data_IF_497198320109
#
_entry.id   IF_497198320109
#
_cell.length_a   1.000
_cell.length_b   1.000
_cell.length_c   1.000
_cell.angle_alpha   90.00
_cell.angle_beta   90.00
_cell.angle_gamma   90.00
#
_symmetry.space_group_name_H-M   'P 1'
#
loop_
_entity.id
_entity.type
_entity.pdbx_description
1 polymer ?
#
# COMPACT_ATOMS: atom_id res chain seq x y z
N UNK A 1 48.38 7.21 20.69
CA UNK A 1 47.26 6.82 20.31
C UNK A 1 47.29 6.27 19.07
N UNK A 2 46.83 5.05 18.44
CA UNK A 2 46.39 5.08 16.76
C UNK A 2 45.11 5.39 16.57
N UNK A 3 45.27 6.72 15.50
CA UNK A 3 43.99 6.71 14.72
C UNK A 3 43.00 5.72 13.91
N UNK A 4 42.36 5.05 14.30
CA UNK A 4 41.68 4.11 12.98
C UNK A 4 41.03 4.85 12.33
N UNK A 5 41.29 5.09 11.33
CA UNK A 5 39.75 6.04 10.26
C UNK A 5 39.11 4.67 10.16
N UNK A 6 38.01 5.36 10.53
CA UNK A 6 36.54 4.26 9.42
C UNK A 6 36.09 4.81 8.15
N UNK A 7 36.75 4.08 7.05
CA UNK A 7 36.58 4.41 6.10
C UNK A 7 35.19 3.45 5.27
N UNK A 8 34.03 4.02 5.94
CA UNK A 8 32.33 3.36 5.72
C UNK A 8 32.48 3.28 3.52
N UNK A 9 32.79 2.22 3.34
CA UNK A 9 32.82 1.82 2.12
C UNK A 9 31.35 2.21 1.91
N UNK A 10 30.65 3.33 1.12
CA UNK A 10 29.45 2.73 0.28
C UNK A 10 30.05 2.21 -0.77
N UNK A 11 28.46 1.10 -1.01
CA UNK A 11 28.49 0.09 -2.51
C UNK A 11 27.46 1.52 -2.91
N UNK A 12 28.19 2.70 -4.06
CA UNK A 12 27.83 3.29 -5.31
C UNK A 12 27.66 2.22 -6.16
N UNK A 13 26.37 1.66 -5.97
CA UNK A 13 25.89 1.00 -7.10
C UNK A 13 25.96 2.32 -8.40
N UNK A 14 26.54 2.38 -9.21
CA UNK A 14 26.74 3.63 -9.56
C UNK A 14 26.32 3.27 -11.48
N UNK A 15 24.77 3.36 -11.01
CA UNK A 15 23.87 3.54 -12.33
C UNK A 15 24.18 5.05 -13.46
N UNK A 16 24.81 4.96 -13.68
CA UNK A 16 25.50 6.41 -14.52
C UNK A 16 23.49 6.75 -15.36
N UNK A 17 23.20 5.82 -15.70
CA UNK A 17 21.61 5.63 -16.41
C UNK A 17 20.51 6.24 -15.63
N UNK A 18 20.07 7.75 -15.83
CA UNK A 18 19.06 7.55 -15.30
C UNK A 18 17.85 6.60 -15.25
N UNK A 19 17.34 6.33 -14.03
CA UNK A 19 15.87 5.28 -14.09
C UNK A 19 14.76 5.97 -14.75
N UNK A 20 14.46 5.25 -15.72
CA UNK A 20 13.16 5.49 -16.75
C UNK A 20 11.90 4.47 -16.16
N UNK A 21 12.36 4.02 -15.74
CA UNK A 21 10.57 3.08 -15.63
C UNK A 21 11.01 2.66 -14.22
N UNK A 22 10.19 3.30 -13.32
CA UNK A 22 9.53 2.41 -11.62
C UNK A 22 8.25 1.73 -11.98
N UNK A 23 8.42 0.71 -11.30
CA UNK A 23 6.51 0.01 -10.91
C UNK A 23 6.75 -0.13 -9.27
N UNK A 24 5.56 -0.28 -9.11
CA UNK A 24 4.98 -0.52 -7.50
C UNK A 24 3.92 -1.07 -7.04
N UNK A 25 3.68 -1.92 -6.15
CA UNK A 25 2.16 -2.68 -5.84
C UNK A 25 2.53 -2.91 -4.24
N UNK A 26 1.25 -3.29 -4.13
CA UNK A 26 0.98 -4.32 -2.87
C UNK A 26 -0.52 -5.15 -2.87
N UNK A 27 -0.79 -6.24 -1.54
CA UNK A 27 -1.87 -6.73 -1.46
C UNK A 27 -1.41 -8.13 -2.71
N UNK A 28 -0.44 -8.89 -2.22
CA UNK A 28 -0.23 -9.92 -3.30
C UNK A 28 -0.67 -11.36 -2.00
N UNK A 29 -1.96 -11.72 -2.48
CA UNK A 29 -2.07 -13.49 -2.15
C UNK A 29 -1.43 -14.37 -2.61
N UNK A 30 -0.56 -14.77 -1.88
CA UNK A 30 0.66 -15.78 -2.93
C UNK A 30 -0.09 -16.71 -3.53
N UNK A 31 -1.19 -17.94 -2.99
CA UNK A 31 -2.14 -18.68 -3.17
C UNK A 31 -3.16 -18.70 -4.35
N UNK A 32 -3.36 -16.95 -4.63
CA UNK A 32 -4.52 -16.53 -5.34
C UNK A 32 -3.88 -16.46 -7.09
N UNK A 33 -4.63 -16.68 -7.76
CA UNK A 33 -3.88 -16.54 -8.86
C UNK A 33 -3.42 -14.76 -9.09
N UNK A 34 -2.09 -14.73 -9.69
CA UNK A 34 -1.70 -13.38 -9.83
C UNK A 34 -1.53 -12.20 -11.51
N UNK A 35 -2.19 -12.00 -12.17
CA UNK A 35 -2.76 -12.12 -13.12
C UNK A 35 -1.75 -10.62 -13.49
N UNK A 36 -1.12 -9.85 -12.46
CA UNK A 36 -0.29 -8.59 -12.86
C UNK A 36 1.40 -9.01 -13.45
N UNK A 37 1.93 -10.12 -13.30
CA UNK A 37 3.24 -10.30 -13.15
C UNK A 37 3.29 -9.88 -14.72
N UNK A 38 2.80 -10.48 -15.73
CA UNK A 38 3.15 -10.70 -17.54
C UNK A 38 2.92 -8.83 -17.74
N UNK A 39 1.64 -8.64 -16.96
CA UNK A 39 1.79 -6.92 -17.20
C UNK A 39 2.66 -5.70 -17.01
N UNK A 40 2.95 -6.19 -15.62
CA UNK A 40 4.60 -5.63 -15.36
C UNK A 40 5.79 -5.91 -16.35
N UNK A 41 5.76 -7.67 -16.27
CA UNK A 41 7.29 -7.76 -17.65
C UNK A 41 6.99 -7.25 -18.56
N UNK A 42 5.56 -7.05 -19.58
CA UNK A 42 5.28 -6.17 -20.10
C UNK A 42 5.55 -4.49 -20.12
N UNK A 43 5.51 -3.87 -19.02
CA UNK A 43 5.85 -2.62 -19.00
C UNK A 43 7.32 -2.27 -19.28
N UNK A 44 7.72 -3.40 -18.73
CA UNK A 44 9.42 -3.63 -18.43
C UNK A 44 10.23 -2.54 -17.64
N UNK A 45 9.78 -2.31 -16.35
CA UNK A 45 10.62 -1.70 -15.20
C UNK A 45 12.33 -1.85 -15.02
N UNK A 46 12.41 -0.97 -15.17
CA UNK A 46 14.06 -0.70 -14.44
C UNK A 46 13.74 -1.44 -12.89
N UNK A 47 12.95 -0.70 -12.10
CA UNK A 47 12.80 -1.16 -10.49
C UNK A 47 11.43 -1.40 -9.92
N UNK A 48 10.97 -2.46 -9.63
CA UNK A 48 9.83 -2.91 -8.87
C UNK A 48 10.07 -2.23 -7.15
N UNK A 49 8.95 -1.99 -6.58
CA UNK A 49 8.83 -1.65 -5.43
C UNK A 49 7.84 -2.52 -4.96
N UNK A 50 8.17 -3.02 -3.59
CA UNK A 50 7.66 -3.87 -3.44
C UNK A 50 6.64 -2.77 -2.17
N UNK A 51 4.98 -2.44 -1.67
CA UNK A 51 5.02 -1.15 -1.04
C UNK A 51 4.20 -2.57 0.37
N UNK A 52 4.60 -3.12 0.63
CA UNK A 52 4.04 -4.76 1.72
C UNK A 52 2.70 -5.62 1.18
N UNK A 53 2.47 -6.35 2.05
CA UNK A 53 1.19 -7.66 1.90
C UNK A 53 1.82 -8.54 0.68
N UNK A 54 2.96 -8.69 0.64
CA UNK A 54 3.79 -9.75 -0.54
C UNK A 54 3.49 -10.75 -0.34
N UNK A 55 3.26 -11.29 0.87
CA UNK A 55 2.57 -12.79 1.44
C UNK A 55 1.73 -11.98 2.60
N UNK A 56 0.33 -13.53 2.09
CA UNK A 56 -0.66 -13.01 3.57
C UNK A 56 -0.05 -14.88 4.57
N UNK A 57 0.41 -14.41 5.61
CA UNK A 57 0.88 -15.63 6.69
C UNK A 57 0.05 -16.15 7.80
N UNK A 58 -1.11 -15.04 7.65
CA UNK A 58 -1.76 -15.18 8.38
C UNK A 58 -2.84 -16.68 8.33
N UNK A 59 -3.63 -17.28 9.81
CA UNK A 59 -4.02 -18.21 9.93
C UNK A 59 -5.70 -17.88 10.67
N UNK A 60 -6.44 -18.00 9.78
CA UNK A 60 -7.79 -18.03 10.08
C UNK A 60 -8.12 -19.33 10.73
N UNK A 61 -8.49 -19.28 12.09
CA UNK A 61 -8.92 -20.58 12.68
C UNK A 61 -10.59 -20.20 13.62
N UNK A 62 -11.33 -19.56 13.20
CA UNK A 62 -12.59 -18.77 12.96
C UNK A 62 -13.17 -17.67 12.19
N UNK A 63 -14.23 -17.46 11.92
CA UNK A 63 -14.57 -16.57 11.15
C UNK A 63 -14.52 -15.29 12.17
N UNK A 64 -13.15 -14.49 11.26
CA UNK A 64 -13.21 -13.32 12.44
C UNK A 64 -12.12 -13.55 13.41
N UNK A 65 -11.44 -14.20 13.19
CA UNK A 65 -10.54 -14.60 14.27
C UNK A 65 -9.08 -15.34 14.36
N UNK A 66 -8.04 -14.82 13.53
CA UNK A 66 -6.80 -15.27 13.61
C UNK A 66 -5.58 -15.75 14.16
N UNK A 67 -4.55 -16.23 14.09
CA UNK A 67 -3.47 -16.90 14.85
C UNK A 67 -2.14 -16.31 14.15
N UNK A 68 -0.94 -15.94 14.55
CA UNK A 68 0.17 -15.86 14.78
C UNK A 68 0.53 -16.93 14.13
N UNK A 69 1.41 -17.07 12.74
CA UNK A 69 1.95 -17.49 12.45
C UNK A 69 3.33 -18.33 12.75
N UNK A 70 4.29 -19.46 12.44
CA UNK A 70 5.23 -19.98 12.69
C UNK A 70 6.17 -18.90 11.91
N UNK A 71 7.47 -19.08 12.29
CA UNK A 71 8.82 -18.72 11.43
C UNK A 71 8.81 -19.55 10.26
N UNK A 72 8.62 -21.27 10.15
CA UNK A 72 8.74 -22.05 9.33
C UNK A 72 7.58 -21.50 8.12
N UNK A 73 6.13 -20.93 8.76
CA UNK A 73 5.12 -20.47 7.87
C UNK A 73 5.69 -19.37 7.06
N UNK A 74 6.01 -18.12 7.65
CA UNK A 74 5.97 -16.97 6.98
C UNK A 74 7.29 -17.69 6.18
N UNK A 75 8.34 -18.25 6.48
CA UNK A 75 9.21 -18.66 5.53
C UNK A 75 8.72 -19.36 4.20
N UNK A 76 7.65 -20.52 4.66
CA UNK A 76 7.30 -21.20 3.68
C UNK A 76 6.31 -20.25 2.45
N UNK A 77 5.71 -18.97 3.43
CA UNK A 77 4.83 -18.21 2.60
C UNK A 77 5.39 -17.18 1.40
N UNK A 78 6.74 -16.97 1.70
CA UNK A 78 7.66 -16.21 1.03
C UNK A 78 8.46 -16.92 -0.17
N UNK A 79 8.77 -18.14 0.36
CA UNK A 79 9.27 -19.33 -0.46
C UNK A 79 8.04 -19.31 -1.97
N UNK A 80 6.65 -19.52 -1.86
CA UNK A 80 5.76 -19.63 -2.71
C UNK A 80 5.47 -18.66 -3.46
N UNK A 81 5.66 -17.11 -3.10
CA UNK A 81 6.35 -15.94 -3.98
C UNK A 81 7.13 -16.03 -4.55
N UNK A 82 8.09 -16.63 -3.52
CA UNK A 82 9.84 -16.51 -4.39
C UNK A 82 9.59 -17.46 -5.94
N UNK A 83 8.93 -18.01 -5.75
CA UNK A 83 8.99 -19.63 -6.75
C UNK A 83 8.09 -19.17 -7.60
N UNK A 84 6.86 -18.24 -7.83
CA UNK A 84 5.93 -17.87 -8.58
C UNK A 84 6.65 -17.38 -10.07
N UNK A 85 6.33 -18.78 -10.90
CA UNK A 85 7.28 -18.55 -12.21
C UNK A 85 7.12 -17.35 -13.02
N UNK A 86 6.10 -16.18 -12.42
CA UNK A 86 6.24 -15.28 -13.48
C UNK A 86 6.99 -13.99 -12.57
N UNK A 87 6.45 -14.03 -11.21
CA UNK A 87 7.41 -13.27 -10.83
C UNK A 87 8.88 -13.41 -10.82
N UNK A 88 9.54 -14.74 -10.72
CA UNK A 88 10.64 -14.89 -11.06
C UNK A 88 11.34 -14.56 -12.17
N UNK A 89 10.19 -14.48 -12.94
CA UNK A 89 10.74 -13.74 -14.42
C UNK A 89 10.97 -12.65 -14.36
N UNK A 90 10.28 -12.01 -13.53
CA UNK A 90 10.49 -10.32 -13.54
C UNK A 90 11.65 -9.98 -13.07
N UNK A 91 11.70 -10.75 -11.19
CA UNK A 91 12.94 -10.44 -10.66
C UNK A 91 14.58 -10.89 -11.01
N UNK A 92 14.68 -11.67 -12.15
CA UNK A 92 15.50 -12.32 -13.11
C UNK A 92 16.26 -11.31 -14.06
N UNK A 93 15.99 -10.06 -14.36
CA UNK A 93 15.91 -8.80 -15.18
C UNK A 93 15.70 -7.55 -14.30
N UNK A 94 14.76 -7.57 -13.54
CA UNK A 94 14.36 -6.10 -12.97
C UNK A 94 14.74 -5.68 -11.41
N UNK A 95 15.15 -4.68 -11.01
CA UNK A 95 15.76 -4.42 -9.83
C UNK A 95 14.74 -4.69 -8.72
N UNK A 96 14.93 -5.20 -7.78
CA UNK A 96 13.93 -5.08 -6.71
C UNK A 96 13.71 -5.04 -5.07
N UNK A 97 13.36 -4.36 -5.06
CA UNK A 97 13.45 -3.67 -3.29
C UNK A 97 11.96 -3.47 -2.65
N UNK A 98 12.30 -3.30 -1.34
CA UNK A 98 10.57 -3.19 -0.67
C UNK A 98 11.10 -3.13 0.79
N UNK A 99 9.32 -2.91 1.24
CA UNK A 99 9.09 -2.99 2.91
C UNK A 99 8.39 -4.09 2.87
N UNK A 100 8.37 -4.62 3.99
CA UNK A 100 7.03 -5.19 4.21
C UNK A 100 5.54 -4.47 4.52
N UNK A 101 4.09 -5.04 4.31
CA UNK A 101 3.29 -4.14 5.25
C UNK A 101 2.32 -4.98 6.23
N UNK A 102 1.50 -4.88 6.56
CA UNK A 102 0.26 -5.63 7.26
C UNK A 102 -0.94 -5.63 6.79
N UNK A 103 -1.55 -5.87 6.42
CA UNK A 103 -2.67 -6.10 5.94
C UNK A 103 -4.30 -6.09 6.72
N UNK A 104 -5.08 -5.05 6.96
CA UNK A 104 -6.33 -4.49 7.45
C UNK A 104 -7.66 -5.43 7.75
N UNK A 105 -7.60 -6.31 8.57
CA UNK A 105 -9.04 -6.72 8.86
C UNK A 105 -9.63 -6.62 10.17
N UNK A 106 -10.46 -5.29 10.26
CA UNK A 106 -11.75 -4.84 10.98
C UNK A 106 -11.54 -5.24 12.51
N UNK A 107 -10.75 -4.58 12.96
CA UNK A 107 -10.93 -4.42 14.71
C UNK A 107 -12.70 -4.07 15.42
N UNK A 108 -12.45 -4.90 16.49
CA UNK A 108 -13.43 -4.69 17.69
C UNK A 108 -12.16 -4.51 18.82
N UNK A 109 -13.11 -3.68 19.92
CA UNK A 109 -12.21 -2.70 20.78
C UNK A 109 -11.54 -4.02 21.91
N UNK A 110 -11.57 -4.94 22.05
CA UNK A 110 -11.37 -5.69 23.37
C UNK A 110 -10.51 -7.03 22.63
N UNK A 111 -9.97 -7.38 21.44
CA UNK A 111 -9.09 -8.77 21.76
C UNK A 111 -8.17 -8.15 20.96
N UNK A 112 -6.96 -8.77 21.46
CA UNK A 112 -5.31 -8.56 20.82
C UNK A 112 -5.20 -8.98 19.14
N UNK A 113 -5.26 -7.58 18.57
CA UNK A 113 -4.98 -8.00 17.18
C UNK A 113 -3.80 -8.03 16.56
N UNK A 114 -3.38 -9.43 15.76
CA UNK A 114 -3.20 -9.26 14.54
C UNK A 114 -2.36 -7.91 13.75
N UNK A 115 -1.71 -8.52 12.60
CA UNK A 115 -0.13 -8.10 12.18
C UNK A 115 -0.67 -8.10 10.19
N UNK A 116 -0.55 -9.09 9.62
CA UNK A 116 -0.49 -10.03 8.43
C UNK A 116 1.02 -10.58 7.32
N UNK A 117 1.93 -9.88 7.09
CA UNK A 117 2.96 -10.52 6.28
C UNK A 117 3.77 -10.91 7.67
N UNK A 118 3.97 -11.13 8.49
CA UNK A 118 4.35 -11.00 10.19
C UNK A 118 3.98 -11.85 11.18
N UNK A 119 2.36 -12.21 11.02
CA UNK A 119 1.98 -13.13 11.88
C UNK A 119 0.42 -13.39 11.61
N UNK A 120 0.00 -12.43 11.13
CA UNK A 120 -1.46 -11.64 12.09
C UNK A 120 -2.42 -10.64 10.96
N UNK A 121 -3.45 -9.24 11.48
CA UNK A 121 -3.97 -8.32 10.75
C UNK A 121 -3.82 -6.59 11.75
N UNK A 122 -2.90 -5.95 11.52
CA UNK A 122 -2.82 -4.83 12.20
C UNK A 122 -1.49 -4.25 13.86
N UNK A 123 -0.49 -4.99 13.39
CA UNK A 123 0.49 -4.59 14.83
C UNK A 123 1.33 -4.22 14.17
N UNK A 124 1.87 -3.97 15.38
CA UNK A 124 3.41 -2.66 15.09
C UNK A 124 4.34 -3.51 16.43
N UNK A 125 5.15 -2.64 16.96
CA UNK A 125 5.84 -2.98 17.43
C UNK A 125 6.51 -3.83 18.89
N UNK A 126 5.07 -4.81 19.00
CA UNK A 126 4.11 -5.90 19.94
C UNK A 126 4.31 -7.28 19.46
N UNK A 127 4.57 -7.56 17.97
CA UNK A 127 4.41 -8.59 17.57
C UNK A 127 6.12 -9.54 17.99
N UNK A 128 6.06 -11.06 18.09
CA UNK A 128 7.01 -11.53 18.58
C UNK A 128 7.62 -12.22 16.86
N UNK A 129 8.75 -12.51 17.63
CA UNK A 129 9.80 -12.91 16.06
C UNK A 129 10.05 -11.76 15.11
N UNK A 130 10.22 -10.69 15.69
CA UNK A 130 10.29 -9.53 14.89
C UNK A 130 12.01 -9.84 13.93
N UNK A 131 12.80 -9.82 14.74
CA UNK A 131 14.31 -10.28 14.23
C UNK A 131 14.18 -10.97 13.01
N UNK A 132 13.97 -12.17 13.32
CA UNK A 132 13.39 -13.56 12.47
C UNK A 132 12.72 -13.37 11.25
N UNK A 133 11.60 -12.34 11.71
CA UNK A 133 10.90 -12.32 10.14
C UNK A 133 11.75 -11.45 9.43
N UNK A 134 12.08 -10.45 9.81
CA UNK A 134 13.65 -8.94 9.34
C UNK A 134 13.97 -10.10 8.45
N UNK A 135 14.90 -11.47 8.85
CA UNK A 135 16.00 -11.91 7.85
C UNK A 135 14.96 -12.68 6.96
N UNK A 136 14.09 -13.37 7.03
CA UNK A 136 13.04 -13.76 6.11
C UNK A 136 12.63 -12.95 5.20
N UNK A 137 12.40 -11.47 5.09
CA UNK A 137 11.38 -10.77 3.84
C UNK A 137 13.11 -9.88 3.34
N UNK A 138 14.34 -10.05 3.92
CA UNK A 138 15.65 -9.85 3.64
C UNK A 138 15.99 -10.67 2.49
N UNK A 139 15.78 -12.00 2.98
CA UNK A 139 16.26 -13.18 1.91
C UNK A 139 15.46 -13.44 0.75
N UNK A 140 13.82 -13.17 1.07
CA UNK A 140 12.94 -12.92 0.26
C UNK A 140 13.23 -12.00 -0.88
N UNK A 141 13.81 -10.93 -0.78
CA UNK A 141 14.54 -9.38 -1.43
C UNK A 141 15.74 -9.86 -1.88
N UNK A 142 16.37 -10.99 -1.86
CA UNK A 142 17.82 -10.94 -2.26
C UNK A 142 18.91 -9.79 -1.34
N UNK A 143 18.76 -9.45 0.24
CA UNK A 143 19.26 -8.45 -0.03
C UNK A 143 20.49 -8.62 0.23
N UNK A 144 21.45 -7.28 -0.48
CA UNK A 144 23.22 -7.90 -0.52
C UNK A 144 23.36 -7.99 1.01
N UNK A 145 24.27 -8.90 1.48
CA UNK A 145 24.98 -9.58 2.81
C UNK A 145 25.44 -8.31 3.26
N UNK A 146 26.32 -7.84 2.81
CA UNK A 146 26.78 -6.29 3.13
C UNK A 146 25.73 -5.11 4.06
N UNK A 147 24.88 -5.26 3.54
CA UNK A 147 23.65 -4.51 3.62
C UNK A 147 23.06 -4.16 5.11
N UNK A 148 23.81 -2.85 5.65
CA UNK A 148 23.02 -2.70 7.10
C UNK A 148 22.06 -2.83 7.68
N UNK A 149 20.86 -3.05 6.12
CA UNK A 149 19.19 -3.91 7.26
C UNK A 149 19.58 -5.13 7.94
N UNK A 150 20.62 -5.92 7.80
CA UNK A 150 20.79 -7.06 8.31
C UNK A 150 20.97 -6.97 9.98
N UNK A 151 21.95 -5.99 10.12
CA UNK A 151 22.33 -5.89 11.44
C UNK A 151 21.03 -4.62 12.33
N UNK A 152 20.34 -4.40 11.49
CA UNK A 152 19.59 -2.64 12.36
C UNK A 152 18.36 -3.56 12.53
N UNK A 153 17.48 -2.35 12.99
CA UNK A 153 15.81 -2.61 13.52
C UNK A 153 14.90 -2.10 12.80
N UNK A 154 14.27 -3.13 11.85
CA UNK A 154 13.48 -2.68 10.69
C UNK A 154 13.92 -3.22 9.52
N UNK A 155 12.91 -2.65 8.29
CA UNK A 155 13.48 -3.21 6.79
C UNK A 155 13.82 -1.78 6.02
N UNK A 156 13.61 -0.36 6.59
CA UNK A 156 13.44 0.66 5.56
C UNK A 156 14.88 0.40 5.05
N UNK A 157 15.24 1.26 4.25
CA UNK A 157 16.07 1.83 3.71
C UNK A 157 15.96 3.11 2.16
N UNK A 158 17.01 3.56 2.07
CA UNK A 158 17.73 4.16 0.72
C UNK A 158 18.04 3.59 -0.48
N UNK A 159 17.75 4.54 -1.52
CA UNK A 159 18.27 3.77 -2.84
C UNK A 159 18.72 4.94 -3.52
N UNK A 160 19.56 5.20 -4.83
CA UNK A 160 19.70 6.25 -5.30
C UNK A 160 20.36 5.87 -6.57
N UNK A 161 19.41 6.01 -7.85
CA UNK A 161 19.30 6.23 -9.23
C UNK A 161 20.10 7.31 -10.25
N UNK A 162 20.64 7.06 -11.29
CA UNK A 162 20.77 8.03 -12.06
C UNK A 162 22.38 8.89 -11.63
N UNK A 163 22.49 9.96 -12.38
CA UNK A 163 23.64 10.40 -12.25
C UNK A 163 22.93 11.33 -11.67
N UNK A 164 24.03 13.06 -11.19
CA UNK A 164 23.91 14.25 -10.44
C UNK A 164 22.85 14.70 -11.71
N UNK A 165 21.64 15.59 -11.32
CA UNK A 165 21.05 16.43 -12.40
C UNK A 165 19.96 15.51 -13.35
N UNK A 166 19.76 13.96 -12.73
CA UNK A 166 19.02 13.09 -13.16
C UNK A 166 18.83 12.23 -12.12
N UNK A 167 18.29 12.31 -11.06
CA UNK A 167 18.80 11.45 -10.12
C UNK A 167 17.55 11.26 -9.14
N UNK A 168 17.42 10.05 -8.83
CA UNK A 168 16.10 9.87 -8.39
C UNK A 168 16.63 8.87 -7.25
N UNK A 169 16.14 9.54 -5.76
CA UNK A 169 16.57 8.95 -4.54
C UNK A 169 14.98 8.25 -3.98
N UNK A 170 14.92 6.75 -4.10
CA UNK A 170 14.07 5.68 -3.39
C UNK A 170 14.18 5.83 -1.88
N UNK A 171 13.58 6.20 -0.76
CA UNK A 171 13.64 5.99 0.56
C UNK A 171 12.34 5.32 1.09
N UNK A 172 12.31 4.26 1.12
CA UNK A 172 11.25 3.11 2.11
C UNK A 172 11.00 3.01 3.58
N UNK A 173 10.23 3.00 4.00
CA UNK A 173 9.83 3.50 5.52
C UNK A 173 8.85 1.90 5.78
N UNK A 174 9.87 1.74 7.09
CA UNK A 174 9.40 0.29 7.62
C UNK A 174 8.05 1.20 8.79
N UNK A 175 6.91 0.93 8.65
CA UNK A 175 5.60 1.15 9.47
C UNK A 175 5.06 -0.08 10.08
N UNK A 176 6.16 -1.03 10.72
CA UNK A 176 5.86 -1.59 11.70
C UNK A 176 6.58 -1.86 12.75
N UNK A 177 7.71 -2.39 12.66
CA UNK A 177 8.77 -2.60 13.61
C UNK A 177 8.96 -1.76 15.06
N UNK A 178 8.70 -0.61 14.64
CA UNK A 178 8.65 0.01 15.80
C UNK A 178 7.15 0.80 16.30
N UNK A 179 6.19 0.76 15.28
CA UNK A 179 4.51 1.30 15.59
C UNK A 179 3.84 1.23 17.05
N UNK A 180 3.64 2.52 17.80
CA UNK A 180 2.61 2.01 18.56
C UNK A 180 1.51 1.15 18.37
N UNK A 181 0.90 1.09 19.50
CA UNK A 181 -0.34 0.50 19.18
C UNK A 181 -1.34 1.37 18.82
N UNK A 182 -2.26 0.91 17.99
CA UNK A 182 -3.62 2.22 17.69
C UNK A 182 -4.00 2.69 18.83
N UNK A 183 -4.34 3.80 18.63
CA UNK A 183 -5.18 4.46 19.77
C UNK A 183 -4.53 5.70 20.92
N UNK A 184 -3.26 5.35 20.40
CA UNK A 184 -2.16 5.90 21.41
C UNK A 184 -1.86 7.46 20.54
N UNK A 185 -2.44 8.49 21.04
CA UNK A 185 -2.61 10.00 20.40
C UNK A 185 -1.38 10.23 20.11
N UNK A 186 -0.41 9.83 21.04
CA UNK A 186 1.12 10.81 21.16
C UNK A 186 2.08 9.49 21.06
N UNK A 187 1.78 8.21 20.03
CA UNK A 187 2.31 7.22 19.21
C UNK A 187 3.12 8.04 18.20
N UNK A 188 3.86 6.70 18.01
CA UNK A 188 5.14 7.03 17.15
C UNK A 188 5.04 5.38 16.03
N UNK A 189 4.98 5.45 14.76
CA UNK A 189 5.49 4.84 13.41
C UNK A 189 6.42 4.23 13.35
N UNK A 190 7.82 5.04 13.62
CA UNK A 190 9.08 4.26 12.67
C UNK A 190 10.05 4.18 13.95
N UNK A 191 9.82 4.93 15.41
CA UNK A 191 11.25 4.99 15.83
C UNK A 191 11.98 5.51 16.00
N UNK A 192 13.06 6.07 17.25
CA UNK A 192 14.01 7.24 17.39
C UNK A 192 15.36 6.44 16.15
N UNK A 193 14.96 5.56 16.04
CA UNK A 193 16.51 5.84 14.72
C UNK A 193 16.32 5.59 13.40
N UNK A 194 14.92 4.71 13.24
CA UNK A 194 14.63 4.89 11.68
C UNK A 194 14.19 7.21 11.16
N UNK A 195 13.84 7.33 12.06
CA UNK A 195 13.87 9.22 12.22
C UNK A 195 15.13 9.67 12.02
N UNK A 196 15.47 9.44 12.86
CA UNK A 196 17.19 10.10 12.63
C UNK A 196 18.07 9.66 11.59
N UNK A 197 17.82 8.54 11.11
CA UNK A 197 18.23 8.01 9.58
C UNK A 197 17.68 8.63 8.45
N UNK A 198 16.38 9.25 8.57
CA UNK A 198 15.28 9.91 7.63
C UNK A 198 15.76 11.40 7.06
N UNK A 199 15.82 11.77 8.57
CA UNK A 199 16.30 13.13 8.53
C UNK A 199 17.71 13.36 7.84
N UNK A 200 19.02 12.50 8.16
CA UNK A 200 20.06 12.55 7.47
C UNK A 200 20.11 12.12 5.91
N UNK A 201 18.78 11.56 5.43
CA UNK A 201 18.36 11.26 4.27
C UNK A 201 18.13 11.98 3.17
N UNK A 202 17.62 13.09 4.20
CA UNK A 202 16.60 13.94 3.37
C UNK A 202 18.12 15.52 3.52
N UNK A 203 18.51 15.70 4.80
CA UNK A 203 19.62 16.65 4.74
C UNK A 203 21.05 16.63 3.55
N UNK A 204 20.75 17.53 2.63
CA UNK A 204 21.88 18.03 1.66
C UNK A 204 21.75 17.53 0.40
N UNK A 205 20.49 16.27 0.44
CA UNK A 205 20.85 15.53 -0.61
C UNK A 205 20.42 15.97 -2.13
N UNK A 206 21.17 15.64 -3.34
CA UNK A 206 21.53 15.94 -4.61
C UNK A 206 20.38 15.70 -5.44
N UNK A 207 19.07 14.52 -5.11
CA UNK A 207 18.70 13.98 -5.75
C UNK A 207 16.97 15.18 -5.99
N UNK A 208 17.00 15.04 -7.95
CA UNK A 208 16.02 15.66 -8.09
C UNK A 208 14.74 15.11 -8.04
N UNK A 209 14.69 14.06 -7.45
CA UNK A 209 13.15 13.39 -7.51
C UNK A 209 13.60 12.53 -5.94
N UNK A 210 12.65 12.39 -5.12
CA UNK A 210 12.52 11.82 -4.07
C UNK A 210 10.99 11.07 -3.40
N UNK A 211 11.20 9.69 -4.08
CA UNK A 211 10.07 8.83 -3.39
C UNK A 211 10.25 8.13 -2.14
N UNK A 212 9.00 8.94 -1.45
CA UNK A 212 8.91 8.04 -0.11
C UNK A 212 8.15 7.19 -0.03
N UNK A 213 8.47 5.70 0.21
CA UNK A 213 7.29 4.85 -0.09
C UNK A 213 7.37 4.15 1.29
N UNK A 214 5.55 4.26 2.05
CA UNK A 214 4.96 3.75 3.19
C UNK A 214 4.24 2.43 2.73
N UNK A 215 4.26 1.50 4.10
CA UNK A 215 2.94 0.42 3.49
C UNK A 215 1.49 0.68 3.37
N UNK A 216 1.07 1.78 4.92
CA UNK A 216 0.57 2.55 4.71
C UNK A 216 -0.20 3.54 4.42
N UNK A 217 -1.21 4.32 4.33
CA UNK A 217 -1.26 5.73 3.59
C UNK A 217 -0.73 6.61 3.83
N UNK A 218 -0.52 8.05 3.89
CA UNK A 218 0.25 8.87 4.87
C UNK A 218 -1.07 10.19 4.39
N UNK A 219 -1.45 10.42 3.43
CA UNK A 219 -1.97 11.67 2.86
C UNK A 219 -3.83 11.73 3.91
N UNK A 220 -5.01 10.51 3.45
CA UNK A 220 -6.19 10.71 3.74
C UNK A 220 -5.98 10.55 5.67
N UNK A 221 -6.99 11.67 5.52
CA UNK A 221 -7.49 11.71 6.93
C UNK A 221 -8.63 11.22 7.03
N UNK A 222 -9.54 11.14 6.27
CA UNK A 222 -10.82 11.19 6.30
C UNK A 222 -11.45 10.34 5.64
N UNK A 223 -10.62 8.88 5.60
CA UNK A 223 -10.87 7.06 5.64
C UNK A 223 -11.59 6.68 6.50
N UNK A 224 -12.72 5.92 7.16
CA UNK A 224 -12.85 5.08 8.27
C UNK A 224 -12.37 4.03 8.85
N UNK A 225 -11.92 3.41 7.44
CA UNK A 225 -11.61 1.88 8.04
C UNK A 225 -10.38 1.45 7.44
N UNK A 226 -9.55 1.96 7.50
CA UNK A 226 -7.70 1.26 6.35
C UNK A 226 -7.19 2.34 7.96
N UNK A 227 -5.92 1.52 7.92
CA UNK A 227 -4.48 2.16 8.65
C UNK A 227 -3.85 2.98 8.17
N UNK A 228 -3.73 4.32 8.65
CA UNK A 228 -2.91 5.22 7.74
C UNK A 228 -2.59 6.54 8.85
N UNK A 229 -0.81 6.84 8.27
CA UNK A 229 -0.48 8.17 9.21
C UNK A 229 -1.24 9.27 9.90
N UNK A 230 -2.47 9.05 9.88
CA UNK A 230 -3.26 10.32 10.74
C UNK A 230 -3.75 9.47 12.38
N UNK A 231 -3.50 8.25 11.96
CA UNK A 231 -3.75 7.67 13.44
C UNK A 231 -2.73 7.86 14.29
N UNK A 232 -1.16 8.22 14.05
CA UNK A 232 -0.26 8.73 14.47
C UNK A 232 0.11 10.31 14.61
N UNK A 233 -0.43 11.62 14.81
CA UNK A 233 -0.71 12.24 13.90
C UNK A 233 0.59 13.28 14.47
N UNK A 234 0.97 13.10 14.84
CA UNK A 234 2.66 13.88 16.02
C UNK A 234 3.79 13.25 14.69
N UNK A 235 3.98 11.95 14.41
CA UNK A 235 4.52 11.23 13.50
C UNK A 235 4.16 11.89 11.77
N UNK A 236 2.86 11.92 11.87
CA UNK A 236 3.19 12.57 10.10
C UNK A 236 3.14 13.95 9.96
N UNK A 237 3.13 14.75 10.94
CA UNK A 237 3.05 16.50 11.29
C UNK A 237 5.04 16.35 10.79
N UNK A 238 5.71 15.39 11.75
CA UNK A 238 7.38 15.73 11.79
C UNK A 238 8.01 14.99 10.60
N UNK A 239 7.31 14.19 9.49
CA UNK A 239 7.39 13.68 7.86
C UNK A 239 7.00 15.16 7.19
N UNK A 240 6.43 15.65 7.41
CA UNK A 240 6.07 17.42 6.92
C UNK A 240 7.00 18.29 7.50
N UNK A 241 7.37 18.18 8.87
CA UNK A 241 8.24 19.38 9.44
C UNK A 241 9.40 19.01 8.48
N UNK A 242 10.29 17.61 8.34
CA UNK A 242 11.41 17.22 7.91
C UNK A 242 11.42 17.44 6.64
N UNK A 243 10.77 16.92 5.74
CA UNK A 243 10.75 17.29 4.54
C UNK A 243 10.69 19.08 4.25
N UNK A 244 10.09 19.48 4.40
CA UNK A 244 10.11 21.46 5.17
C UNK A 244 11.18 22.21 5.02
N UNK A 245 11.85 21.93 6.53
CA UNK A 245 12.77 21.71 7.18
C UNK A 245 14.41 21.85 6.19
N UNK A 246 14.63 20.94 5.38
CA UNK A 246 15.45 20.51 4.34
C UNK A 246 15.21 20.88 3.12
N UNK A 247 13.90 21.02 2.65
CA UNK A 247 13.51 22.31 1.65
C UNK A 247 13.49 20.81 0.59
N UNK A 248 13.30 19.61 0.80
CA UNK A 248 13.91 18.89 -0.18
C UNK A 248 12.82 18.67 -1.57
N UNK A 249 13.25 18.63 -2.49
CA UNK A 249 12.65 18.53 -3.81
C UNK A 249 12.28 17.51 -4.38
N UNK A 250 10.99 17.65 -5.20
CA UNK A 250 11.22 16.71 -6.35
C UNK A 250 9.72 15.43 -4.93
N UNK A 251 9.61 15.71 -3.90
CA UNK A 251 9.13 14.78 -2.51
C UNK A 251 7.83 14.42 -3.71
N UNK A 252 7.73 12.89 -3.86
CA UNK A 252 6.57 12.42 -4.04
C UNK A 252 6.20 10.50 -3.22
N UNK A 253 5.03 10.77 -2.34
CA UNK A 253 5.34 9.37 -1.35
C UNK A 253 4.27 8.30 -2.67
N UNK A 254 4.66 7.17 -2.38
CA UNK A 254 4.01 6.17 -2.59
C UNK A 254 3.63 4.84 -1.55
N UNK A 255 2.11 4.41 -1.79
CA UNK A 255 1.22 3.40 -0.94
C UNK A 255 0.70 2.64 -0.92
N UNK A 256 0.33 1.68 0.45
CA UNK A 256 -0.31 0.00 -0.79
C UNK A 256 -1.74 0.10 0.25
N UNK A 257 -1.71 -1.18 0.99
CA UNK A 257 -2.21 -1.74 2.03
C UNK A 257 -4.40 -1.65 1.48
N UNK A 258 -4.70 -0.90 1.04
CA UNK A 258 -6.32 -0.10 0.75
C UNK A 258 -7.12 -1.17 0.29
N UNK A 259 -6.31 -2.52 -0.79
CA UNK A 259 -6.84 -2.56 -1.67
C UNK A 259 -7.69 -1.79 -2.56
N UNK A 260 -7.24 -0.77 -3.20
CA UNK A 260 -7.46 -0.33 -4.44
C UNK A 260 -6.46 0.60 -4.79
N UNK A 261 -5.95 1.27 -5.68
CA UNK A 261 -5.38 2.42 -6.30
C UNK A 261 -6.03 3.58 -6.21
N UNK A 262 -5.31 4.66 -6.02
CA UNK A 262 -5.30 5.93 -6.02
C UNK A 262 -4.32 7.06 -6.42
N UNK A 263 -4.70 8.41 -6.70
CA UNK A 263 -3.66 9.65 -6.97
C UNK A 263 -4.32 10.83 -5.78
N UNK A 264 -4.12 10.89 -5.45
CA UNK A 264 -3.84 11.94 -3.99
C UNK A 264 -3.14 13.19 -4.71
N UNK A 265 -3.32 14.73 -4.07
CA UNK A 265 -2.89 15.72 -4.32
C UNK A 265 -2.99 16.57 -2.70
N UNK A 266 -2.31 17.89 -2.82
CA UNK A 266 -2.38 18.33 -1.61
C UNK A 266 -1.57 19.76 -1.69
N UNK A 267 -2.08 20.86 -1.52
CA UNK A 267 -1.10 21.69 -1.54
C UNK A 267 -0.90 22.79 -0.10
N UNK A 268 -0.92 21.89 0.69
CA UNK A 268 -1.48 22.52 2.43
C UNK A 268 0.16 22.41 2.58
N UNK A 269 0.39 21.51 2.67
CA UNK A 269 1.78 20.85 4.03
C UNK A 269 2.93 20.81 3.46
N UNK A 270 3.57 21.18 2.40
CA UNK A 270 4.77 21.40 1.67
C UNK A 270 4.75 22.66 1.01
N UNK A 271 5.69 23.83 0.47
CA UNK A 271 5.97 24.96 -0.67
C UNK A 271 5.55 24.64 -1.50
N UNK A 272 4.83 23.46 -2.37
CA UNK A 272 5.03 22.61 -3.48
C UNK A 272 3.87 21.96 -3.46
N UNK A 273 3.10 21.34 -4.50
CA UNK A 273 2.31 20.36 -4.20
C UNK A 273 2.64 18.55 -3.78
N UNK A 274 2.53 18.06 -3.05
CA UNK A 274 2.68 16.93 -2.30
C UNK A 274 1.47 16.34 -2.99
N UNK A 275 2.32 14.72 -4.04
CA UNK A 275 1.42 13.87 -4.25
C UNK A 275 1.37 12.71 -3.49
N UNK A 276 0.56 12.02 -3.18
CA UNK A 276 0.50 10.30 -2.90
C UNK A 276 -0.26 9.40 -4.20
N UNK A 277 0.55 8.52 -4.34
CA UNK A 277 0.37 7.17 -5.72
C UNK A 277 0.39 6.54 -4.82
N UNK A 278 -1.04 5.67 -4.46
CA UNK A 278 -1.62 4.34 -4.03
C UNK A 278 -1.46 3.35 -4.94
N UNK A 279 -1.13 2.31 -4.53
CA UNK A 279 -1.54 0.97 -5.45
C UNK A 279 -1.32 -1.11 -4.65
N UNK A 280 -2.40 -1.13 -4.56
CA UNK A 280 -2.68 -1.69 -3.61
C UNK A 280 -3.57 -2.67 -4.24
N UNK A 281 -3.46 -3.89 -4.83
CA UNK A 281 -4.48 -4.79 -5.43
C UNK A 281 -4.32 -5.93 -6.52
N UNK A 282 -2.85 -6.31 -6.08
CA UNK A 282 -2.30 -7.45 -7.05
C UNK A 282 -3.16 -8.31 -6.88
N UNK A 283 -3.72 -9.25 -6.23
CA UNK A 283 -4.84 -10.31 -6.55
C UNK A 283 -5.92 -10.34 -6.20
N UNK A 284 -6.18 -9.60 -5.44
CA UNK A 284 -7.83 -8.63 -4.63
C UNK A 284 -7.89 -7.46 -4.48
N UNK A 285 -9.01 -7.06 -4.54
CA UNK A 285 -9.34 -6.06 -4.43
C UNK A 285 -10.41 -5.46 -3.52
N UNK A 286 -10.97 -4.44 -3.03
CA UNK A 286 -12.19 -4.18 -2.22
C UNK A 286 -13.65 -4.75 -2.95
N UNK A 287 -12.97 -4.23 -4.31
CA UNK A 287 -14.45 -4.64 -4.89
C UNK A 287 -14.73 -6.28 -5.36
N UNK A 288 -13.76 -7.40 -5.45
CA UNK A 288 -13.65 -8.37 -5.50
C UNK A 288 -13.95 -9.12 -3.80
N UNK A 289 -13.67 -8.21 -2.41
CA UNK A 289 -14.14 -8.58 -1.18
C UNK A 289 -15.62 -8.66 -0.62
N UNK A 290 -16.05 -6.89 -1.38
CA UNK A 290 -17.25 -6.84 -0.69
C UNK A 290 -17.90 -6.09 -1.61
N UNK A 291 -17.78 -6.73 -2.83
CA UNK A 291 -18.15 -6.19 -4.04
C UNK A 291 -19.35 -4.91 -4.37
N UNK A 292 -20.77 -4.80 -4.17
CA UNK A 292 -21.79 -3.99 -4.37
C UNK A 292 -21.46 -3.15 -3.44
N UNK A 293 -20.94 -3.29 -2.10
CA UNK A 293 -20.63 -2.45 -0.96
C UNK A 293 -19.68 -1.60 -1.10
N UNK A 294 -18.38 -2.13 -1.54
CA UNK A 294 -17.09 -1.20 -1.65
C UNK A 294 -17.17 -0.42 -2.50
N UNK A 295 -17.97 -0.63 -3.71
CA UNK A 295 -17.95 0.53 -5.22
C UNK A 295 -18.87 1.41 -4.45
N UNK A 296 -20.32 0.82 -3.48
CA UNK A 296 -20.95 1.73 -3.08
C UNK A 296 -20.96 3.20 -2.03
N UNK A 297 -19.64 2.01 -0.92
CA UNK A 297 -19.44 2.93 0.01
C UNK A 297 -18.23 4.27 -0.79
N UNK A 298 -17.05 4.00 -1.17
CA UNK A 298 -16.63 4.27 -1.91
C UNK A 298 -16.93 5.42 -2.91
N UNK A 299 -17.65 5.62 -3.61
CA UNK A 299 -18.32 6.75 -4.50
C UNK A 299 -19.09 7.66 -3.88
N UNK A 300 -19.69 7.15 -2.07
CA UNK A 300 -20.58 7.66 -0.89
C UNK A 300 -20.05 8.22 0.08
N UNK A 301 -18.85 7.94 0.43
CA UNK A 301 -18.14 8.17 1.64
C UNK A 301 -17.46 7.64 1.63
N UNK A 302 -15.84 7.39 1.37
CA UNK A 302 -14.83 7.60 0.81
C UNK A 302 -13.68 8.05 -0.05
N UNK A 303 -14.61 8.41 -0.93
CA UNK A 303 -13.33 9.76 -1.55
C UNK A 303 -13.13 10.43 -0.84
N UNK A 304 -11.35 10.79 -1.48
CA UNK A 304 -11.09 11.61 -0.78
C UNK A 304 -10.71 13.04 -0.62
N UNK A 305 -11.13 14.02 0.66
CA UNK A 305 -10.86 15.10 0.00
C UNK A 305 -9.83 15.71 -0.73
N UNK A 306 -8.81 14.92 -0.62
CA UNK A 306 -7.63 15.16 -1.60
C UNK A 306 -7.86 15.46 -2.99
N UNK A 307 -8.76 13.83 -3.20
CA UNK A 307 -9.14 13.77 -4.55
C UNK A 307 -10.20 13.01 -4.45
N UNK A 308 -11.04 13.94 -5.24
CA UNK A 308 -12.58 12.84 -5.68
C UNK A 308 -12.62 12.30 -6.81
N UNK A 309 -11.95 11.91 -7.39
CA UNK A 309 -12.39 11.24 -8.87
C UNK A 309 -11.11 10.17 -9.46
N UNK A 310 -9.86 10.21 -9.00
CA UNK A 310 -9.02 9.41 -9.59
C UNK A 310 -8.54 8.29 -8.54
N UNK A 311 -9.35 7.09 -8.31
CA UNK A 311 -9.27 5.76 -7.92
C UNK A 311 -9.84 4.68 -8.60
N UNK A 312 -9.01 3.57 -9.05
CA UNK A 312 -9.38 2.79 -9.51
C UNK A 312 -9.61 0.97 -8.44
N UNK A 313 -10.15 0.54 -8.90
CA UNK A 313 -11.06 -1.06 -7.92
C UNK A 313 -10.98 -2.32 -8.63
N UNK A 314 -9.83 -2.21 -10.01
CA UNK A 314 -9.75 -3.95 -10.42
C UNK A 314 -8.09 -4.00 -10.28
N UNK A 315 -7.50 -5.31 -10.64
CA UNK A 315 -6.50 -5.47 -9.96
C UNK A 315 -5.63 -4.45 -10.86
N UNK A 316 -4.50 -3.92 -10.03
CA UNK A 316 -3.68 -2.61 -10.45
C UNK A 316 -2.44 -2.73 -10.24
N UNK A 317 -1.85 -2.46 -10.54
CA UNK A 317 0.10 -1.98 -10.21
C UNK A 317 0.33 -0.30 -10.82
N UNK A 318 0.68 0.16 -9.66
CA UNK A 318 1.40 1.64 -10.12
C UNK A 318 2.67 2.09 -10.92
N UNK A 319 3.03 2.85 -11.67
CA UNK A 319 4.08 3.42 -12.13
C UNK A 319 4.65 4.70 -12.65
N UNK A 320 5.72 5.29 -12.26
CA UNK A 320 6.17 6.20 -12.69
C UNK A 320 7.04 6.15 -14.31
N UNK A 321 7.06 6.57 -15.07
CA UNK A 321 7.70 6.88 -16.52
C UNK A 321 8.49 8.33 -15.68
N UNK A 322 9.93 8.45 -16.09
CA UNK A 322 10.69 9.55 -16.27
C UNK A 322 11.20 10.09 -17.53
N UNK A 323 11.03 11.37 -17.56
CA UNK A 323 10.68 11.96 -19.12
C UNK A 323 11.87 12.99 -18.77
N UNK A 324 13.13 12.59 -19.03
CA UNK A 324 14.13 13.39 -18.91
C UNK A 324 15.18 14.83 -19.74
N UNK A 325 14.55 14.18 -20.95
CA UNK A 325 15.04 14.54 -21.88
C UNK A 325 13.88 15.86 -22.60
N UNK A 326 13.09 16.48 -21.54
CA UNK A 326 12.07 16.95 -22.05
C UNK A 326 12.98 18.34 -21.49
N UNK A 327 12.36 19.57 -21.93
CA UNK A 327 13.24 20.49 -21.26
C UNK A 327 12.95 20.84 -20.38
N UNK A 328 11.83 20.88 -20.12
CA UNK A 328 11.16 21.04 -18.36
C UNK A 328 10.80 19.26 -18.27
N UNK A 329 11.75 18.23 -17.39
CA UNK A 329 11.86 17.13 -17.18
C UNK A 329 10.29 16.90 -16.36
N UNK A 330 9.60 15.32 -16.39
CA UNK A 330 8.24 15.38 -15.81
C UNK A 330 8.36 13.91 -15.56
N UNK A 331 7.42 13.56 -15.09
CA UNK A 331 7.24 12.28 -14.45
C UNK A 331 5.36 12.03 -15.03
N UNK A 332 5.33 10.79 -15.50
CA UNK A 332 4.04 10.11 -16.23
C UNK A 332 3.75 9.10 -15.05
N UNK A 333 2.90 9.89 -13.87
CA UNK A 333 2.41 8.53 -12.92
C UNK A 333 0.96 7.65 -14.15
N UNK A 334 1.05 6.47 -13.19
CA UNK A 334 0.10 5.44 -14.17
C UNK A 334 -0.04 5.01 -13.26
N UNK A 335 -1.19 4.80 -12.89
CA UNK A 335 -1.88 2.81 -12.79
C UNK A 335 -2.53 2.15 -13.95
N UNK A 336 -1.93 0.69 -13.35
CA UNK A 336 -2.54 0.14 -14.95
C UNK A 336 -2.53 -1.19 -14.40
N UNK A 337 -3.67 -1.57 -15.19
CA UNK A 337 -4.68 -2.69 -15.70
C UNK A 337 -3.86 -4.48 -15.92
N UNK A 338 -4.07 -5.60 -15.52
CA UNK A 338 -3.82 -6.98 -15.71
C UNK A 338 -3.15 -6.88 -17.30
N UNK A 339 -3.84 -6.07 -18.49
CA UNK A 339 -3.64 -6.19 -19.64
C UNK A 339 -2.48 -4.94 -19.92
N UNK A 340 -1.80 -4.17 -18.79
CA UNK A 340 -0.90 -3.63 -18.92
C UNK A 340 -1.51 -2.00 -19.57
N UNK A 341 -3.01 -2.36 -19.28
CA UNK A 341 -3.52 -0.43 -20.01
C UNK A 341 -3.42 0.11 -19.05
N UNK A 342 -3.31 1.62 -19.10
CA UNK A 342 -3.47 3.29 -18.66
C UNK A 342 -4.87 2.91 -17.90
N UNK A 343 -5.38 3.05 -16.36
CA UNK A 343 -6.83 3.08 -15.98
C UNK A 343 -6.82 4.46 -15.30
N UNK A 344 -5.45 4.93 -14.79
CA UNK A 344 -5.49 6.58 -14.13
C UNK A 344 -3.91 6.78 -14.62
N UNK A 345 -3.79 8.25 -14.96
CA UNK A 345 -2.40 9.19 -15.12
C UNK A 345 -2.89 10.62 -14.78
N UNK A 346 -1.41 10.39 -14.23
CA UNK A 346 -1.20 12.44 -14.41
C UNK A 346 0.21 12.96 -14.84
N UNK A 347 0.57 13.71 -15.12
CA UNK A 347 1.81 13.83 -15.89
C UNK A 347 2.16 15.72 -14.76
N UNK A 348 3.10 15.60 -14.20
CA UNK A 348 3.85 16.10 -13.35
C UNK A 348 5.02 17.23 -13.90
N UNK A 349 5.11 18.52 -13.74
CA UNK A 349 6.08 18.56 -14.05
C UNK A 349 7.48 18.88 -12.80
N UNK A 350 8.60 18.64 -12.36
CA UNK A 350 9.62 18.90 -11.88
C UNK A 350 10.00 20.11 -11.62
N UNK A 351 9.89 21.02 -12.62
CA UNK A 351 9.57 22.07 -11.71
C UNK A 351 8.43 22.89 -11.06
N UNK A 352 7.42 22.28 -11.12
CA UNK A 352 6.34 22.32 -10.24
C UNK A 352 6.58 21.42 -8.85
N UNK A 353 7.89 20.71 -9.08
CA UNK A 353 7.23 20.17 -7.02
C UNK A 353 9.21 20.62 -6.42
N UNK A 354 9.39 21.98 -6.64
CA UNK A 354 10.55 22.76 -6.52
C UNK A 354 10.31 23.88 -5.33
N UNK A 355 10.96 23.57 -3.97
CA UNK A 355 10.54 24.69 -3.08
C UNK A 355 10.23 26.10 -3.73
N UNK A 356 9.45 26.33 -3.39
CA UNK A 356 9.55 28.30 -3.46
C UNK A 356 9.48 28.90 -2.21
N UNK A 357 9.65 30.05 -2.38
CA UNK A 357 9.86 31.33 -1.16
C UNK A 357 8.03 31.70 -1.36
N UNK A 358 6.88 30.72 -1.40
CA UNK A 358 5.77 30.98 -0.60
C UNK A 358 5.73 30.49 0.60
N UNK A 359 5.23 31.28 1.40
CA UNK A 359 4.46 31.16 2.67
C UNK A 359 4.18 29.88 2.50
N UNK A 360 3.63 29.26 3.46
CA UNK A 360 2.36 27.57 3.69
C UNK A 360 1.40 29.01 4.19
N UNK A 361 0.42 29.15 3.20
CA UNK A 361 -0.55 30.45 3.55
C UNK A 361 -1.61 29.05 4.02
N UNK A 362 -1.77 29.10 5.21
CA UNK A 362 -3.13 27.99 5.76
C UNK A 362 -2.42 28.03 7.33
N UNK A 363 -3.29 28.00 8.55
CA UNK A 363 -3.04 26.60 8.91
C UNK A 363 -3.33 25.82 8.37
N UNK A 364 -2.67 24.22 8.61
CA UNK A 364 -3.00 22.99 8.51
C UNK A 364 -4.20 22.60 9.59
N UNK A 365 -5.59 23.49 8.62
CA UNK A 365 -6.62 22.74 9.54
C UNK A 365 -6.43 20.89 9.12
N UNK A 366 -5.24 20.59 9.25
CA UNK A 366 -5.42 18.58 10.02
C UNK A 366 -6.47 18.96 10.67
N UNK A 367 -7.83 17.94 10.13
CA UNK A 367 -8.61 17.95 11.72
C UNK A 367 -7.60 17.13 12.91
N UNK A 368 -6.74 17.25 13.29
CA UNK A 368 -6.02 17.15 14.96
C UNK A 368 -7.47 17.07 16.09
N UNK A 369 -8.41 17.60 15.62
CA UNK A 369 -9.42 17.52 16.24
C UNK A 369 -10.90 17.03 16.21
N UNK A 370 -10.88 16.54 14.62
CA UNK A 370 -12.14 15.38 14.12
C UNK A 370 -11.44 14.61 14.30
N UNK A 371 -11.84 13.33 15.72
CA UNK A 371 -12.22 12.13 15.06
C UNK A 371 -13.22 11.50 14.22
N UNK A 372 -13.35 11.06 13.20
CA UNK A 372 -13.55 10.90 12.11
C UNK A 372 -14.63 10.02 11.59
N UNK A 373 -15.43 9.77 13.34
CA UNK A 373 -16.58 9.07 13.28
C UNK A 373 -17.30 9.92 14.48
N UNK A 374 -18.62 10.72 14.66
CA UNK A 374 -19.23 11.28 15.52
C UNK A 374 -19.98 10.06 15.81
N UNK A 375 -20.82 9.65 17.59
CA UNK A 375 -22.00 8.28 17.10
C UNK A 375 -22.91 8.57 16.58
N UNK A 376 -23.32 9.62 15.94
CA UNK A 376 -24.34 10.29 14.79
C UNK A 376 -23.40 8.67 13.63
N UNK A 377 -22.11 9.35 12.73
CA UNK A 377 -21.97 8.30 12.08
C UNK A 377 -21.92 7.06 12.14
N UNK A 378 -21.72 6.80 13.26
CA UNK A 378 -21.65 4.81 13.58
C UNK A 378 -23.04 4.55 13.69
N UNK A 379 -23.88 5.27 14.43
CA UNK A 379 -25.19 5.04 14.39
C UNK A 379 -25.92 4.92 12.82
N UNK A 380 -25.58 6.11 12.09
CA UNK A 380 -26.51 6.16 11.08
C UNK A 380 -26.01 6.00 9.70
N UNK A 381 -24.78 5.43 9.95
CA UNK A 381 -23.80 4.56 8.01
C UNK A 381 -23.30 3.42 8.73
N UNK A 382 -22.49 3.46 9.91
CA UNK A 382 -21.81 2.01 10.28
C UNK A 382 -22.43 1.00 10.56
N UNK A 383 -23.83 1.59 11.25
CA UNK A 383 -24.07 0.08 12.12
C UNK A 383 -25.31 -0.63 10.62
N UNK A 384 -25.87 0.39 10.12
CA UNK A 384 -26.78 -0.22 8.91
C UNK A 384 -25.83 -1.23 8.02
N UNK A 385 -24.69 -0.63 7.62
CA UNK A 385 -23.83 -1.28 6.87
C UNK A 385 -23.52 -3.12 7.12
N UNK A 386 -22.84 -3.13 8.98
CA UNK A 386 -22.70 -3.56 9.49
C UNK A 386 -23.66 -5.06 9.42
N UNK A 387 -25.26 -4.50 9.88
CA UNK A 387 -26.35 -4.97 9.60
C UNK A 387 -26.95 -5.76 8.56
N UNK A 388 -26.57 -5.43 7.19
CA UNK A 388 -26.76 -5.52 5.82
C UNK A 388 -25.48 -6.51 6.06
N UNK A 389 -24.28 -7.05 6.53
CA UNK A 389 -23.45 -7.66 5.99
C UNK A 389 -23.55 -9.07 6.89
N UNK A 390 -23.88 -8.83 8.09
CA UNK A 390 -24.22 -9.88 9.28
C UNK A 390 -25.48 -10.56 8.37
N UNK A 391 -27.04 -9.94 7.98
CA UNK A 391 -27.85 -10.59 7.65
C UNK A 391 -27.97 -10.89 6.41
N UNK A 392 -26.54 -10.68 5.51
CA UNK A 392 -26.79 -11.31 4.19
C UNK A 392 -26.40 -12.68 3.32
N UNK A 393 -25.84 -13.51 5.03
CA UNK A 393 -26.16 -14.97 4.50
C UNK A 393 -27.65 -15.42 4.45
N UNK A 394 -28.46 -14.65 5.82
CA UNK A 394 -29.72 -15.15 5.72
C UNK A 394 -30.63 -15.03 4.59
N UNK A 395 -30.26 -13.62 3.61
CA UNK A 395 -30.81 -13.40 2.53
C UNK A 395 -30.83 -14.17 1.52
N UNK A 396 -29.52 -14.42 1.24
CA UNK A 396 -28.90 -16.05 0.07
C UNK A 396 -29.29 -16.78 0.62
N UNK A 397 -29.85 -17.51 1.67
CA UNK A 397 -31.08 -18.53 1.92
C UNK A 397 -32.32 -18.35 1.77
N UNK A 398 -32.85 -17.38 1.93
CA UNK A 398 -34.16 -16.51 1.74
C UNK A 398 -34.40 -16.88 0.36
N UNK A 399 -33.73 -16.22 -0.78
CA UNK A 399 -33.48 -16.23 -2.73
C UNK A 399 -33.31 -17.96 -2.86
N UNK A 400 -32.87 -18.92 -1.61
CA UNK A 400 -32.73 -20.08 -2.40
C UNK A 400 -34.42 -21.13 -2.06
N UNK A 401 -34.45 -20.05 -1.20
CA UNK A 401 -36.10 -20.84 -0.78
C UNK A 401 -36.90 -20.20 -1.75
N UNK A 402 -36.76 -19.29 -2.50
CA UNK A 402 -37.81 -18.37 -2.92
C UNK A 402 -38.05 -19.36 -4.75
N UNK A 403 -36.72 -19.49 -5.16
CA UNK A 403 -36.28 -20.34 -6.33
C UNK A 403 -36.86 -21.66 -6.83
N UNK A 404 -37.10 -22.31 -5.50
CA UNK A 404 -37.42 -24.24 -5.27
C UNK A 404 -38.86 -24.03 -5.12
N UNK A 405 -39.60 -22.80 -4.67
CA UNK A 405 -41.22 -22.85 -4.79
C UNK A 405 -41.51 -22.87 -6.63
N UNK A 406 -41.11 -22.67 -7.60
CA UNK A 406 -41.84 -22.26 -8.79
C UNK A 406 -40.96 -23.68 -10.40
N UNK A 407 -41.47 -24.60 -9.61
CA UNK A 407 -41.37 -25.70 -11.16
C UNK A 407 -41.63 -26.89 -10.22
N UNK A 408 -42.84 -27.14 -10.24
CA UNK A 408 -43.16 -28.56 -10.43
C UNK A 408 -44.99 -28.50 -11.22
N UNK A 409 -45.09 -28.64 -12.44
CA UNK A 409 -46.55 -29.39 -12.85
C UNK A 409 -45.98 -30.03 -13.89
N UNK A 410 -46.32 -31.48 -13.75
CA UNK A 410 -45.85 -32.35 -14.60
C UNK A 410 -46.22 -32.68 -16.36
N UNK A 411 -45.36 -32.12 -16.81
CA UNK A 411 -45.45 -32.90 -18.33
C UNK A 411 -46.65 -33.75 -19.17
N UNK A 412 -47.00 -34.86 -18.09
CA UNK A 412 -47.75 -36.28 -18.39
C UNK A 412 -49.18 -36.07 -18.39
N UNK A 413 -49.58 -34.77 -17.84
CA UNK A 413 -51.21 -34.62 -18.14
C UNK A 413 -51.95 -34.26 -19.52
N UNK A 414 -51.08 -33.83 -20.55
CA UNK A 414 -51.45 -33.34 -21.65
C UNK A 414 -52.30 -33.65 -22.67
N UNK A 415 -51.66 -35.61 -22.53
CA UNK A 415 -52.11 -36.65 -23.52
C UNK A 415 -53.46 -37.05 -23.61
N UNK A 416 -54.17 -36.90 -22.94
CA UNK A 416 -55.58 -37.66 -23.05
C UNK A 416 -56.94 -36.43 -22.96
N UNK A 417 -56.55 -35.35 -23.76
CA UNK A 417 -57.65 -34.61 -24.90
C UNK A 417 -57.35 -34.28 -26.16
N UNK A 418 -57.24 -35.11 -26.51
CA UNK A 418 -57.20 -35.30 -28.57
C UNK A 418 -57.59 -36.59 -28.55
N UNK A 419 -58.93 -36.67 -28.14
CA UNK A 419 -59.57 -37.95 -28.41
C UNK A 419 -61.00 -37.95 -28.50
N UNK A 420 -61.38 -37.19 -28.62
CA UNK A 420 -63.03 -36.88 -28.70
C UNK A 420 -63.77 -35.81 -29.69
N UNK A 421 -64.05 -36.02 -30.40
CA UNK A 421 -64.23 -35.11 -32.03
C UNK A 421 -63.73 -35.66 -33.52
N UNK A 422 -63.59 -37.30 -33.26
CA UNK A 422 -63.93 -37.58 -34.95
C UNK A 422 -64.89 -38.69 -34.93
#
# INVERSE_FOLDING_TARGET
MKLFLLLTFFVLGNTQEPLKRLAFGSCNKQHLPQPIWGAIDTYNPDLWVWLGDVVYVDRLVFPGYFKPSSLERIQEQYNIQKNHSEYRKLISKTSTIGVWVSSPVMQQADRPQDDHDYGLNNAGGEIPFKDESQKIFLDFLDEPADSPRWNRKGVWGSYSYGPPGRRVKVILLDVRYWRDPLGKIDGDILGPEQWRWLDSELEGSDAQVHLIGSGTQILPYDKPFQEKWVHYPGARDKLFEMINKHKTPGVILLSGDVHYAEFLKTDLVLTYPLWELTSSGMTHTCATQVPYLCSLALDRYFRSVYQQTDFFLEFNFGTIDFHWDSPDPFLQFTIRDTSNRIALERNVSLSSLQSREKEIVGEVIDPKYMIPVTAESYRTTILPILLLILLSPLLCCLRKKRSNSTITSDPVKQQKKIKKDQ
#
